data_IF_883904030161
#
_entry.id   IF_883904030161
#
_cell.length_a   1.000
_cell.length_b   1.000
_cell.length_c   1.000
_cell.angle_alpha   90.00
_cell.angle_beta   90.00
_cell.angle_gamma   90.00
#
_symmetry.space_group_name_H-M   'P 1'
#
loop_
_entity.id
_entity.type
_entity.pdbx_description
1 polymer ?
#
# COMPACT_ATOMS: atom_id res chain seq x y z
N UNK A 1 -28.59 -14.00 4.64
CA UNK A 1 -27.49 -12.96 3.99
C UNK A 1 -28.50 -12.01 3.71
N UNK A 2 -28.07 -11.09 4.93
CA UNK A 2 -29.06 -9.77 4.96
C UNK A 2 -28.39 -8.69 3.63
N UNK A 3 -28.71 -8.34 2.41
CA UNK A 3 -28.82 -7.73 1.38
C UNK A 3 -28.27 -6.28 1.93
N UNK A 4 -26.59 -5.94 1.63
CA UNK A 4 -26.03 -4.80 2.01
C UNK A 4 -26.82 -3.48 1.65
N UNK A 5 -26.99 -2.73 2.42
CA UNK A 5 -27.64 -1.25 1.73
C UNK A 5 -26.66 -0.25 1.71
N UNK A 6 -26.83 0.68 0.88
CA UNK A 6 -25.80 1.98 0.81
C UNK A 6 -26.75 2.79 2.33
N UNK A 7 -26.13 3.35 2.77
CA UNK A 7 -26.25 5.11 3.54
C UNK A 7 -26.50 5.69 2.03
N UNK A 8 -27.36 6.89 3.02
CA UNK A 8 -27.99 8.31 2.31
C UNK A 8 -26.69 8.96 1.52
N UNK A 9 -25.74 8.96 2.07
CA UNK A 9 -24.75 9.75 1.20
C UNK A 9 -23.63 8.60 0.67
N UNK A 10 -23.79 7.30 0.63
CA UNK A 10 -23.06 6.51 -0.32
C UNK A 10 -24.33 6.72 -1.82
N UNK A 11 -25.29 6.47 -1.26
CA UNK A 11 -26.27 6.63 -2.23
C UNK A 11 -26.55 7.18 -3.71
N UNK A 12 -26.27 9.28 -2.66
CA UNK A 12 -25.75 9.90 -3.41
C UNK A 12 -24.76 10.33 -4.20
N UNK A 13 -23.61 9.61 -3.19
CA UNK A 13 -22.16 9.53 -4.37
C UNK A 13 -22.35 8.73 -5.48
N UNK A 14 -23.46 7.08 -5.26
CA UNK A 14 -23.24 6.28 -6.50
C UNK A 14 -24.18 6.90 -7.51
N UNK A 15 -25.45 7.92 -7.16
CA UNK A 15 -26.38 8.45 -7.91
C UNK A 15 -25.59 9.42 -8.86
N UNK A 16 -24.08 10.39 -8.51
CA UNK A 16 -23.47 11.01 -8.78
C UNK A 16 -22.35 10.79 -10.38
N UNK A 17 -21.75 9.60 -9.26
CA UNK A 17 -21.03 8.79 -9.91
C UNK A 17 -21.41 8.38 -11.73
N UNK A 18 -22.88 7.72 -11.28
CA UNK A 18 -23.90 7.19 -12.67
C UNK A 18 -23.89 7.84 -13.58
N UNK A 19 -24.50 9.83 -13.07
CA UNK A 19 -24.51 10.64 -13.82
C UNK A 19 -23.38 11.15 -14.58
N UNK A 20 -22.20 11.16 -13.99
CA UNK A 20 -21.16 11.61 -14.83
C UNK A 20 -20.28 10.59 -15.31
N UNK A 21 -20.41 9.27 -15.38
CA UNK A 21 -20.59 7.90 -16.15
C UNK A 21 -21.16 8.41 -17.41
N UNK A 22 -22.29 8.90 -17.49
CA UNK A 22 -23.48 8.78 -18.61
C UNK A 22 -23.11 10.39 -19.64
N UNK A 23 -22.39 11.71 -19.02
CA UNK A 23 -21.54 11.75 -19.24
C UNK A 23 -20.63 13.12 -18.53
N UNK A 24 -19.28 12.41 -19.07
CA UNK A 24 -18.46 12.57 -18.22
C UNK A 24 -17.60 13.82 -18.52
N UNK A 25 -17.63 15.08 -17.24
CA UNK A 25 -17.07 16.15 -17.06
C UNK A 25 -15.86 16.11 -17.11
N UNK A 26 -14.57 16.29 -17.11
CA UNK A 26 -13.27 16.31 -16.64
C UNK A 26 -13.00 15.23 -17.24
N UNK A 27 -11.45 14.70 -16.94
CA UNK A 27 -10.67 13.91 -17.15
C UNK A 27 -11.23 12.32 -16.22
N UNK A 28 -11.18 12.87 -14.61
CA UNK A 28 -11.49 11.84 -13.51
C UNK A 28 -12.65 12.47 -12.67
N UNK A 29 -13.25 11.37 -12.04
CA UNK A 29 -13.77 11.76 -11.12
C UNK A 29 -12.94 11.37 -9.56
N UNK A 30 -13.47 11.92 -8.65
CA UNK A 30 -12.71 11.65 -7.47
C UNK A 30 -13.85 11.29 -6.28
N UNK A 31 -13.56 10.22 -5.41
CA UNK A 31 -14.60 10.04 -4.34
C UNK A 31 -13.46 9.65 -3.05
N UNK A 32 -13.57 10.44 -2.11
CA UNK A 32 -12.73 10.21 -1.30
C UNK A 32 -13.56 10.31 0.29
N UNK A 33 -13.09 9.31 0.80
CA UNK A 33 -13.72 8.82 2.43
C UNK A 33 -12.72 8.21 3.15
N UNK A 34 -12.91 8.49 4.37
CA UNK A 34 -12.02 7.75 5.63
C UNK A 34 -12.02 6.30 6.09
N UNK A 35 -11.26 5.96 6.73
CA UNK A 35 -11.25 4.36 6.89
C UNK A 35 -12.58 4.00 7.97
N UNK A 36 -13.41 2.87 7.07
CA UNK A 36 -14.10 2.76 7.45
C UNK A 36 -16.10 3.46 6.75
N UNK A 37 -15.45 4.15 5.89
CA UNK A 37 -16.78 5.21 4.88
C UNK A 37 -17.09 3.96 3.90
N UNK A 38 -17.00 2.63 4.01
CA UNK A 38 -16.93 1.68 3.06
C UNK A 38 -16.45 2.14 1.60
N UNK A 39 -15.81 2.58 1.10
CA UNK A 39 -15.34 2.97 -0.33
C UNK A 39 -15.53 1.43 -1.49
N UNK A 40 -14.75 0.90 -0.50
CA UNK A 40 -14.37 -0.39 -1.54
C UNK A 40 -16.46 -1.40 -1.82
N UNK A 41 -17.14 -0.94 -1.09
CA UNK A 41 -18.34 -1.67 -1.01
C UNK A 41 -19.18 -1.01 -2.16
N UNK A 42 -18.96 0.63 -1.91
CA UNK A 42 -19.49 1.68 -2.79
C UNK A 42 -18.88 1.26 -4.26
N UNK A 43 -17.65 1.09 -4.59
CA UNK A 43 -17.17 0.83 -5.56
C UNK A 43 -17.72 -0.29 -5.97
N UNK A 44 -18.06 -1.68 -5.56
CA UNK A 44 -18.99 -3.16 -5.97
C UNK A 44 -20.31 -2.14 -6.26
N UNK A 45 -21.35 -1.66 -5.80
CA UNK A 45 -22.50 -1.13 -5.78
C UNK A 45 -22.31 -0.15 -7.35
N UNK A 46 -21.14 0.67 -7.59
CA UNK A 46 -20.74 1.05 -8.42
C UNK A 46 -21.14 0.65 -9.96
N UNK A 47 -20.20 -0.73 -9.91
CA UNK A 47 -19.82 -1.81 -10.87
C UNK A 47 -21.21 -2.71 -11.30
N UNK A 48 -22.19 -2.86 -9.95
CA UNK A 48 -23.29 -3.27 -10.32
C UNK A 48 -24.10 -2.97 -11.24
N UNK A 49 -24.49 -1.53 -10.53
CA UNK A 49 -25.30 -0.67 -11.39
C UNK A 49 -24.93 -0.32 -13.17
N UNK A 50 -23.69 -0.03 -13.06
CA UNK A 50 -23.18 -0.09 -14.30
C UNK A 50 -23.54 -1.18 -15.60
N UNK A 51 -23.69 -2.37 -14.65
CA UNK A 51 -23.67 -3.75 -15.19
C UNK A 51 -25.26 -3.55 -15.53
N UNK A 52 -26.38 -2.87 -14.85
CA UNK A 52 -27.68 -2.76 -14.74
C UNK A 52 -27.88 -2.49 -16.38
N UNK A 53 -27.09 -1.42 -16.11
CA UNK A 53 -27.02 0.13 -16.87
C UNK A 53 -26.82 -0.46 -18.82
N UNK A 54 -25.63 -0.56 -18.80
CA UNK A 54 -24.93 -1.36 -19.42
C UNK A 54 -24.08 -2.14 -19.52
N UNK A 55 -24.38 -3.41 -19.60
CA UNK A 55 -23.94 -4.95 -19.41
C UNK A 55 -22.52 -5.17 -19.99
N UNK A 56 -22.38 -4.59 -21.19
CA UNK A 56 -21.49 -4.89 -22.43
C UNK A 56 -19.60 -3.90 -21.58
N UNK A 57 -20.13 -2.98 -20.95
CA UNK A 57 -19.16 -1.88 -20.89
C UNK A 57 -17.53 -2.82 -19.80
N UNK A 58 -16.73 -2.46 -20.19
CA UNK A 58 -15.76 -3.32 -19.82
C UNK A 58 -14.71 -2.48 -18.68
N UNK A 59 -14.67 -2.95 -17.48
CA UNK A 59 -13.61 -1.79 -16.54
C UNK A 59 -12.11 -2.70 -16.24
N UNK A 60 -11.57 -1.30 -16.13
CA UNK A 60 -10.59 -2.09 -15.86
C UNK A 60 -10.30 -1.70 -14.40
N UNK A 61 -10.19 -2.77 -13.17
CA UNK A 61 -10.08 -2.20 -11.84
C UNK A 61 -8.62 -2.35 -11.45
N UNK A 62 -8.03 -1.02 -10.69
CA UNK A 62 -6.42 -1.17 -10.64
C UNK A 62 -6.32 -0.22 -8.97
N UNK A 63 -5.25 -0.77 -8.47
CA UNK A 63 -4.55 0.19 -7.12
C UNK A 63 -3.09 -0.26 -7.36
N UNK A 64 -2.93 0.47 -6.62
CA UNK A 64 -1.18 0.87 -6.75
C UNK A 64 -0.18 -0.37 -6.37
N UNK A 65 -0.52 -0.87 -5.27
CA UNK A 65 -0.16 -2.42 -4.99
C UNK A 65 -0.39 -3.41 -5.07
N UNK A 66 0.48 -4.60 -5.48
CA UNK A 66 -0.24 -5.48 -5.44
C UNK A 66 -1.18 -6.56 -4.50
N UNK A 67 -0.98 -6.29 -3.31
CA UNK A 67 -2.00 -6.64 -2.18
C UNK A 67 -3.06 -5.92 -2.11
N UNK A 68 -3.09 -4.76 -2.47
CA UNK A 68 -4.08 -3.86 -2.45
C UNK A 68 -5.26 -4.54 -3.74
N UNK A 69 -4.49 -4.67 -5.06
CA UNK A 69 -5.26 -5.15 -6.09
C UNK A 69 -5.62 -6.43 -5.56
N UNK A 70 -4.99 -7.32 -5.04
CA UNK A 70 -6.27 -8.44 -4.41
C UNK A 70 -7.21 -8.60 -3.49
N UNK A 71 -6.59 -7.67 -2.50
CA UNK A 71 -8.02 -7.05 -1.98
C UNK A 71 -9.33 -6.62 -1.89
N UNK A 72 -8.83 -5.64 -3.49
CA UNK A 72 -10.31 -4.88 -4.10
C UNK A 72 -10.91 -6.24 -4.82
N UNK A 73 -10.15 -7.27 -5.59
CA UNK A 73 -10.28 -8.73 -6.41
C UNK A 73 -11.52 -9.30 -5.68
N UNK A 74 -10.92 -9.70 -4.24
CA UNK A 74 -11.50 -10.48 -3.29
C UNK A 74 -13.12 -10.11 -3.14
N UNK A 75 -12.94 -8.59 -2.58
CA UNK A 75 -13.92 -7.91 -2.32
C UNK A 75 -15.14 -7.24 -2.95
N UNK A 76 -14.82 -7.13 -4.77
CA UNK A 76 -15.34 -7.35 -5.73
C UNK A 76 -16.28 -8.87 -5.94
N UNK A 77 -15.31 -9.76 -5.72
CA UNK A 77 -15.81 -11.00 -6.11
C UNK A 77 -16.96 -12.09 -4.79
N UNK A 78 -16.38 -10.92 -3.49
CA UNK A 78 -17.33 -11.68 -2.72
C UNK A 78 -18.60 -10.83 -2.61
N UNK A 79 -18.95 -9.65 -3.42
CA UNK A 79 -19.74 -9.16 -3.65
C UNK A 79 -20.29 -8.90 -5.12
N UNK A 80 -20.19 -10.01 -5.77
CA UNK A 80 -20.52 -10.59 -6.99
C UNK A 80 -20.59 -9.30 -7.66
N UNK A 81 -19.52 -8.62 -7.83
CA UNK A 81 -19.48 -7.58 -8.85
C UNK A 81 -18.15 -7.35 -9.63
N UNK A 82 -17.77 -8.36 -9.99
CA UNK A 82 -17.20 -8.65 -11.73
C UNK A 82 -17.44 -9.32 -12.72
N UNK A 83 -17.59 -8.97 -13.31
CA UNK A 83 -18.20 -9.62 -14.99
C UNK A 83 -17.51 -9.68 -16.23
N UNK A 84 -17.67 -10.14 -16.52
CA UNK A 84 -17.11 -10.80 -18.49
C UNK A 84 -16.37 -9.15 -18.66
N UNK A 85 -15.61 -9.35 -19.02
CA UNK A 85 -14.46 -8.35 -20.00
C UNK A 85 -13.72 -7.41 -18.46
N UNK A 86 -14.25 -7.61 -17.32
CA UNK A 86 -13.71 -6.44 -16.25
C UNK A 86 -12.25 -7.26 -15.96
N UNK A 87 -10.88 -6.51 -15.30
CA UNK A 87 -10.05 -6.99 -15.33
C UNK A 87 -9.77 -6.22 -14.02
N UNK A 88 -8.77 -6.55 -13.29
CA UNK A 88 -8.23 -6.37 -12.11
C UNK A 88 -6.71 -6.18 -11.94
N UNK A 89 -5.82 -5.38 -11.46
CA UNK A 89 -4.56 -5.50 -11.39
C UNK A 89 -4.39 -4.30 -10.73
N UNK A 90 -2.61 -4.10 -10.50
CA UNK A 90 -1.69 -3.37 -10.36
C UNK A 90 -2.12 -2.24 -11.29
N UNK A 91 -1.65 -0.76 -11.03
CA UNK A 91 -1.64 0.00 -11.81
C UNK A 91 -0.47 -0.27 -12.85
N UNK A 92 0.56 -0.23 -12.34
CA UNK A 92 1.44 -0.98 -13.85
C UNK A 92 1.03 -1.91 -14.70
N UNK A 93 0.78 -2.75 -13.86
CA UNK A 93 0.19 -3.79 -14.93
C UNK A 93 -0.42 -3.24 -16.07
N UNK A 94 -2.01 -2.47 -15.67
CA UNK A 94 -2.59 -2.02 -16.71
C UNK A 94 -2.09 -1.30 -17.37
N UNK A 95 -0.95 -0.46 -17.52
CA UNK A 95 -0.21 0.91 -18.31
C UNK A 95 0.98 0.28 -18.92
N UNK A 96 1.51 -0.91 -17.93
CA UNK A 96 2.97 -1.45 -18.90
C UNK A 96 3.05 -2.59 -19.46
N UNK A 97 3.63 -3.29 -19.88
CA UNK A 97 3.82 -4.23 -20.48
C UNK A 97 5.18 -4.57 -20.31
N UNK A 98 5.87 -5.72 -20.11
CA UNK A 98 7.17 -6.78 -19.94
C UNK A 98 7.42 -6.71 -21.31
N UNK A 99 9.02 -5.74 -21.32
CA UNK A 99 9.97 -6.12 -22.49
C UNK A 99 10.15 -7.28 -22.37
N UNK A 100 10.29 -8.68 -22.76
CA UNK A 100 11.15 -10.01 -22.58
C UNK A 100 12.18 -10.19 -23.73
N UNK A 101 13.48 -11.05 -23.63
CA UNK A 101 14.70 -10.90 -24.13
C UNK A 101 14.20 -12.38 -24.63
N UNK A 102 14.97 -13.20 -25.77
CA UNK A 102 14.84 -14.33 -26.25
C UNK A 102 15.12 -15.47 -25.42
N UNK A 103 15.34 -15.32 -23.83
CA UNK A 103 15.38 -16.46 -22.75
C UNK A 103 14.18 -15.98 -21.64
N UNK A 104 13.32 -15.17 -21.89
CA UNK A 104 11.72 -14.77 -21.32
C UNK A 104 12.21 -14.07 -19.87
N UNK A 105 13.45 -13.19 -20.31
CA UNK A 105 14.06 -11.95 -18.80
C UNK A 105 13.13 -10.91 -19.30
N UNK A 106 12.83 -10.60 -18.01
CA UNK A 106 12.38 -9.16 -18.46
C UNK A 106 13.57 -8.35 -18.54
N UNK A 107 13.78 -7.18 -19.82
CA UNK A 107 14.26 -6.68 -20.28
C UNK A 107 14.22 -4.48 -19.94
N UNK A 108 13.01 -4.48 -19.79
CA UNK A 108 12.58 -2.99 -19.61
C UNK A 108 10.44 -3.56 -19.86
N UNK A 109 10.28 -2.55 -19.44
CA UNK A 109 8.85 -2.08 -19.65
C UNK A 109 8.24 -1.13 -20.92
N UNK A 110 6.97 -1.53 -21.75
CA UNK A 110 6.90 -0.56 -22.40
C UNK A 110 5.15 -0.08 -22.31
N UNK A 111 5.37 1.02 -22.61
CA UNK A 111 3.67 1.65 -22.09
C UNK A 111 2.77 0.79 -23.01
N UNK A 112 1.90 0.36 -22.45
CA UNK A 112 0.31 -0.40 -23.16
C UNK A 112 0.33 0.71 -24.27
N UNK A 113 0.42 0.72 -26.09
CA UNK A 113 -0.35 1.44 -26.84
C UNK A 113 -1.56 1.75 -26.81
N UNK A 114 -2.71 0.82 -26.36
CA UNK A 114 -3.75 0.32 -25.92
C UNK A 114 -4.40 0.20 -25.08
N UNK A 115 -5.35 0.44 -24.41
CA UNK A 115 -6.15 0.13 -23.41
C UNK A 115 -7.57 -0.54 -23.46
N UNK A 116 -7.75 -1.92 -22.90
CA UNK A 116 -9.16 -2.23 -23.27
C UNK A 116 -10.04 -2.58 -22.11
N UNK A 117 -10.54 -0.92 -22.16
CA UNK A 117 -11.01 -0.88 -21.24
C UNK A 117 -12.55 0.81 -21.48
N UNK A 118 -13.20 0.95 -21.15
CA UNK A 118 -14.38 1.86 -21.04
C UNK A 118 -13.91 2.68 -20.22
N UNK A 119 -13.72 2.37 -19.03
CA UNK A 119 -13.72 2.99 -17.54
C UNK A 119 -12.61 2.38 -16.84
N UNK A 120 -11.96 3.26 -16.02
CA UNK A 120 -10.87 2.54 -14.92
C UNK A 120 -11.49 3.29 -13.90
N UNK A 121 -11.12 2.29 -12.95
CA UNK A 121 -11.43 2.23 -11.19
C UNK A 121 -10.41 2.36 -10.61
N UNK A 122 -9.95 3.66 -9.76
CA UNK A 122 -8.52 3.13 -9.46
C UNK A 122 -9.04 3.29 -7.77
N UNK A 123 -8.12 2.15 -7.07
CA UNK A 123 -8.51 2.45 -5.59
C UNK A 123 -7.21 2.36 -5.05
N UNK A 124 -7.47 2.77 -3.71
CA UNK A 124 -6.23 3.43 -2.81
C UNK A 124 -5.51 4.19 -3.78
N UNK A 125 -6.71 5.47 -4.12
CA UNK A 125 -5.85 6.54 -5.06
C UNK A 125 -5.10 7.66 -4.23
N UNK A 126 -4.93 7.72 -2.93
CA UNK A 126 -4.27 8.85 -2.80
C UNK A 126 -2.76 8.54 -2.40
N UNK A 127 -1.92 7.06 -3.34
CA UNK A 127 -1.06 6.83 -3.43
C UNK A 127 -0.49 7.47 -4.76
N UNK A 128 -1.61 7.24 -6.05
CA UNK A 128 -1.43 7.63 -6.97
C UNK A 128 -0.49 9.46 -7.17
N UNK A 129 0.50 9.46 -7.62
CA UNK A 129 1.76 10.21 -8.23
C UNK A 129 1.52 11.26 -9.49
N UNK A 130 1.42 12.50 -9.77
CA UNK A 130 1.36 13.02 -10.96
C UNK A 130 1.67 12.33 -12.29
N UNK A 131 2.56 11.49 -12.21
CA UNK A 131 3.52 10.57 -13.30
C UNK A 131 2.11 9.55 -13.38
N UNK A 132 2.26 8.90 -12.57
CA UNK A 132 1.36 7.76 -12.93
C UNK A 132 0.29 8.17 -13.49
N UNK A 133 -0.91 9.68 -12.87
CA UNK A 133 -1.68 10.08 -13.42
C UNK A 133 -1.76 10.74 -14.75
N UNK A 134 -0.63 11.25 -15.38
CA UNK A 134 -0.58 11.55 -16.32
C UNK A 134 -0.41 10.69 -17.51
N UNK A 135 0.49 9.02 -16.47
CA UNK A 135 0.12 8.41 -18.02
C UNK A 135 -1.21 7.36 -17.81
N UNK A 136 -2.26 7.45 -16.68
CA UNK A 136 -3.39 6.64 -16.84
C UNK A 136 -4.31 8.06 -17.76
N UNK A 137 -4.03 9.08 -17.62
CA UNK A 137 -4.67 10.12 -18.78
C UNK A 137 -4.73 10.05 -20.39
N UNK A 138 -3.38 9.90 -20.72
CA UNK A 138 -2.97 9.26 -21.61
C UNK A 138 -3.90 8.02 -22.82
N UNK A 139 -4.66 7.19 -21.82
CA UNK A 139 -5.59 6.73 -22.74
C UNK A 139 -6.86 6.93 -23.14
N UNK A 140 -7.25 8.40 -22.66
CA UNK A 140 -8.34 8.88 -22.54
C UNK A 140 -9.64 8.27 -22.16
N UNK A 141 -9.60 7.60 -21.61
CA UNK A 141 -10.52 6.36 -20.66
C UNK A 141 -10.58 7.05 -19.43
N UNK A 142 -12.21 7.32 -19.21
CA UNK A 142 -12.98 8.13 -18.27
C UNK A 142 -12.04 7.47 -16.93
N UNK A 143 -11.87 8.10 -15.62
CA UNK A 143 -11.19 7.43 -14.55
C UNK A 143 -11.90 8.02 -13.40
N UNK A 144 -12.47 7.05 -12.47
CA UNK A 144 -13.08 7.09 -10.64
C UNK A 144 -12.19 6.70 -10.25
N UNK A 145 -11.74 7.65 -9.54
CA UNK A 145 -10.54 7.50 -8.84
C UNK A 145 -10.91 7.38 -7.00
N UNK A 146 -10.93 6.26 -6.47
CA UNK A 146 -11.42 6.16 -5.02
C UNK A 146 -10.48 6.18 -4.11
N UNK A 147 -10.20 7.02 -2.98
CA UNK A 147 -9.42 7.03 -2.07
C UNK A 147 -9.78 7.69 -0.60
N UNK A 148 -8.32 7.46 0.30
CA UNK A 148 -8.64 8.26 1.69
C UNK A 148 -7.97 9.42 1.75
N UNK A 149 -8.61 10.39 1.66
CA UNK A 149 -7.94 11.91 1.83
C UNK A 149 -7.74 11.96 3.15
N UNK A 150 -7.07 11.34 4.06
CA UNK A 150 -6.73 11.75 5.32
C UNK A 150 -5.36 11.16 5.41
N UNK A 151 -4.74 10.57 4.63
CA UNK A 151 -4.01 9.48 4.16
C UNK A 151 -2.54 10.46 4.10
N UNK A 152 -1.39 10.16 4.02
CA UNK A 152 -0.07 10.96 3.70
C UNK A 152 -0.65 10.95 2.30
N UNK A 153 0.33 11.96 1.77
CA UNK A 153 0.04 12.07 0.28
C UNK A 153 2.01 10.91 -0.25
N UNK A 154 1.60 10.99 -1.68
CA UNK A 154 2.54 9.96 -2.34
C UNK A 154 4.02 10.41 -1.93
N UNK A 155 5.13 9.62 -1.52
CA UNK A 155 6.44 9.75 -1.28
C UNK A 155 6.80 10.45 -1.98
N UNK A 156 7.69 11.64 -1.81
CA UNK A 156 8.52 12.43 -2.49
C UNK A 156 7.73 13.67 -3.47
N UNK A 157 6.00 14.05 -3.35
CA UNK A 157 5.44 15.13 -3.35
C UNK A 157 4.53 15.24 -2.35
N UNK A 158 4.32 17.05 -2.84
CA UNK A 158 3.14 17.17 -1.76
C UNK A 158 1.88 17.01 -2.63
N UNK A 159 1.91 16.83 -3.49
CA UNK A 159 0.66 16.25 -4.59
C UNK A 159 -0.39 15.08 -3.94
N UNK A 160 -1.85 15.17 -3.88
CA UNK A 160 -2.65 14.15 -3.30
C UNK A 160 -3.41 14.30 -4.70
N UNK A 161 -4.18 13.28 -5.11
CA UNK A 161 -5.56 13.46 -5.82
C UNK A 161 -6.40 13.33 -5.20
N UNK A 162 -6.42 12.82 -3.64
CA UNK A 162 -7.01 12.94 -2.93
C UNK A 162 -7.33 14.35 -2.18
N UNK A 163 -6.85 15.17 -1.98
CA UNK A 163 -6.54 16.37 -1.54
C UNK A 163 -8.01 17.29 -1.35
N UNK A 164 -8.67 17.12 -2.27
CA UNK A 164 -10.13 17.60 -2.37
C UNK A 164 -11.18 16.86 -3.37
N UNK A 165 -11.77 16.04 -2.68
CA UNK A 165 -12.18 14.66 -3.73
C UNK A 165 -13.46 15.51 -3.76
N UNK A 166 -13.61 15.37 -5.43
CA UNK A 166 -14.92 15.91 -6.14
C UNK A 166 -15.85 15.62 -5.05
N UNK A 167 -16.46 14.04 -4.62
CA UNK A 167 -17.66 13.39 -3.87
C UNK A 167 -16.97 12.93 -2.71
N UNK A 168 -17.20 13.48 -1.10
CA UNK A 168 -16.78 13.39 -0.04
C UNK A 168 -17.84 12.22 0.21
N UNK A 169 -17.00 11.05 1.23
CA UNK A 169 -17.85 10.59 1.85
C UNK A 169 -17.30 10.31 3.47
N UNK A 170 -18.72 11.10 4.25
CA UNK A 170 -18.19 11.55 5.53
C UNK A 170 -18.41 10.82 6.39
N UNK A 171 -19.39 10.01 6.39
CA UNK A 171 -19.87 9.45 7.21
C UNK A 171 -19.25 7.55 7.66
N UNK A 172 -18.88 7.61 8.63
CA UNK A 172 -18.26 5.97 8.95
C UNK A 172 -19.76 5.36 9.37
N UNK A 173 -19.56 4.34 8.97
CA UNK A 173 -20.82 3.34 9.06
C UNK A 173 -20.43 2.55 10.13
N UNK A 174 -22.15 2.46 11.32
CA UNK A 174 -21.97 1.55 11.96
C UNK A 174 -21.50 -0.02 12.76
N UNK A 175 -20.98 -0.26 11.74
CA UNK A 175 -20.87 -1.63 11.91
C UNK A 175 -19.35 -2.09 11.89
N UNK A 176 -18.44 -0.40 11.92
CA UNK A 176 -17.73 -0.53 11.92
C UNK A 176 -16.84 0.99 13.12
N UNK A 177 -18.06 1.04 13.95
CA UNK A 177 -18.19 2.14 14.94
C UNK A 177 -17.81 1.49 16.13
N UNK A 178 -17.54 0.22 16.20
CA UNK A 178 -17.62 -0.53 17.20
C UNK A 178 -15.96 -1.24 17.24
N UNK A 179 -15.24 -0.79 16.23
CA UNK A 179 -13.93 -1.21 16.31
C UNK A 179 -12.91 -0.01 17.03
N UNK A 180 -12.02 -0.75 17.91
CA UNK A 180 -11.16 0.62 18.50
C UNK A 180 -9.76 1.21 17.96
N UNK A 181 -10.01 0.66 16.35
CA UNK A 181 -8.79 1.53 15.57
C UNK A 181 -9.77 2.38 14.97
N UNK A 182 -11.17 2.29 14.75
CA UNK A 182 -11.16 3.40 13.88
C UNK A 182 -12.05 4.51 15.20
N UNK A 183 -12.19 4.41 16.14
CA UNK A 183 -12.15 5.35 17.39
C UNK A 183 -11.02 6.31 17.36
N UNK A 184 -9.51 5.43 17.24
CA UNK A 184 -8.10 6.11 17.30
C UNK A 184 -7.69 6.64 15.71
N UNK A 185 -8.84 6.25 15.03
CA UNK A 185 -8.14 6.83 13.68
C UNK A 185 -8.67 8.36 13.68
N UNK A 186 -10.07 8.40 14.32
CA UNK A 186 -10.75 9.76 14.21
C UNK A 186 -10.12 10.66 15.50
N UNK A 187 -9.59 9.99 16.79
CA UNK A 187 -8.35 10.93 17.53
C UNK A 187 -7.09 11.28 17.07
N UNK A 188 -6.22 10.31 16.19
CA UNK A 188 -5.77 10.57 15.53
C UNK A 188 -5.66 11.94 14.25
N UNK A 189 -6.98 11.70 13.49
CA UNK A 189 -7.22 12.80 12.64
C UNK A 189 -7.57 14.26 12.81
N UNK A 190 -8.33 14.21 14.49
CA UNK A 190 -8.67 15.32 14.57
C UNK A 190 -7.58 16.03 15.69
N UNK A 191 -7.33 15.69 17.15
CA UNK A 191 -6.46 16.25 17.94
C UNK A 191 -4.65 15.68 17.80
N UNK A 192 -4.78 14.63 16.91
CA UNK A 192 -3.37 14.11 16.69
C UNK A 192 -2.51 13.28 17.85
N UNK A 193 -3.88 13.16 18.92
CA UNK A 193 -2.89 12.81 20.74
C UNK A 193 -4.00 11.21 21.00
N UNK A 194 -3.36 10.37 21.05
CA UNK A 194 -3.63 9.05 21.41
C UNK A 194 -3.62 8.81 23.16
N UNK A 195 -4.01 8.42 23.82
CA UNK A 195 -4.05 8.68 25.31
C UNK A 195 -3.77 7.04 25.84
N UNK A 196 -2.44 7.30 26.39
CA UNK A 196 -1.67 5.54 26.92
C UNK A 196 -2.77 4.91 28.11
N UNK A 197 -3.39 4.24 27.15
CA UNK A 197 -4.68 2.76 27.41
C UNK A 197 -4.70 2.06 27.09
N UNK A 198 -5.72 0.90 27.18
CA UNK A 198 -6.18 0.15 26.58
C UNK A 198 -7.59 0.25 25.76
N UNK A 199 -7.80 0.33 24.84
CA UNK A 199 -8.83 0.94 24.23
C UNK A 199 -9.98 -0.08 23.58
N UNK A 200 -9.77 -1.74 24.03
CA UNK A 200 -10.43 -2.77 23.53
C UNK A 200 -9.61 -3.78 23.95
N UNK A 201 -9.98 -5.16 22.74
CA UNK A 201 -9.65 -6.11 22.83
C UNK A 201 -8.60 -6.28 21.68
N UNK A 202 -7.08 -6.45 22.32
CA UNK A 202 -6.21 -5.87 21.16
C UNK A 202 -5.59 -4.81 20.39
N UNK A 203 -5.78 -3.76 21.20
CA UNK A 203 -5.43 -2.54 20.83
C UNK A 203 -5.33 -1.53 22.30
N UNK A 204 -4.18 -1.34 22.02
CA UNK A 204 -3.37 -0.82 23.09
C UNK A 204 -2.17 0.35 23.09
N UNK A 205 -2.12 1.07 23.80
CA UNK A 205 -0.93 2.32 23.61
C UNK A 205 -0.18 2.35 25.25
N UNK A 206 1.02 1.91 25.12
CA UNK A 206 1.70 1.51 25.89
C UNK A 206 2.85 3.04 25.64
N UNK A 207 3.67 3.55 27.35
CA UNK A 207 4.84 4.35 27.72
C UNK A 207 5.85 4.15 27.20
N UNK A 208 6.99 4.31 25.98
CA UNK A 208 8.34 3.93 25.58
C UNK A 208 8.30 3.95 27.31
N UNK A 209 8.69 5.06 28.27
CA UNK A 209 9.34 5.45 29.75
C UNK A 209 8.50 3.99 30.41
N UNK A 210 7.62 3.38 30.31
CA UNK A 210 7.44 2.21 31.41
C UNK A 210 7.90 1.01 31.21
N UNK A 211 8.76 0.64 32.67
CA UNK A 211 9.46 -0.40 32.45
C UNK A 211 8.46 -1.98 32.18
N UNK A 212 7.20 -1.96 32.14
CA UNK A 212 6.36 -3.24 32.54
C UNK A 212 5.60 -3.02 30.89
N UNK A 213 5.99 -1.78 30.05
CA UNK A 213 5.57 -1.96 28.96
C UNK A 213 6.62 -2.45 27.74
N UNK A 214 7.44 -2.61 28.10
CA UNK A 214 9.25 -3.57 28.09
C UNK A 214 8.56 -5.09 27.27
N UNK A 215 7.84 -5.48 28.67
CA UNK A 215 7.51 -7.03 28.47
C UNK A 215 6.40 -7.45 27.51
N UNK A 216 5.67 -6.16 27.40
CA UNK A 216 4.30 -6.64 26.92
C UNK A 216 5.27 -6.06 25.00
N UNK A 217 5.97 -5.26 24.95
CA UNK A 217 6.39 -5.07 23.67
C UNK A 217 7.26 -6.15 23.10
N UNK A 218 8.25 -6.83 24.23
CA UNK A 218 9.02 -7.84 24.06
C UNK A 218 7.67 -9.18 23.43
N UNK A 219 6.76 -9.50 23.94
CA UNK A 219 6.13 -10.27 23.61
C UNK A 219 5.45 -10.26 22.28
N UNK A 220 5.12 -8.89 22.56
CA UNK A 220 4.45 -8.36 20.95
C UNK A 220 5.56 -8.93 19.84
N UNK A 221 6.90 -8.51 19.88
CA UNK A 221 8.05 -8.55 19.27
C UNK A 221 8.39 -10.59 18.91
N UNK A 222 8.33 -11.16 19.85
CA UNK A 222 8.57 -12.30 19.80
C UNK A 222 7.29 -12.90 19.25
N UNK A 223 5.98 -12.88 19.26
CA UNK A 223 5.11 -13.33 18.16
C UNK A 223 4.91 -12.74 16.78
N UNK A 224 5.94 -12.35 16.19
CA UNK A 224 6.24 -11.73 14.76
C UNK A 224 5.96 -12.59 14.37
N UNK A 225 5.15 -12.36 13.21
CA UNK A 225 4.96 -13.50 11.94
C UNK A 225 4.32 -12.64 10.51
N UNK A 226 4.54 -13.21 9.91
CA UNK A 226 4.14 -12.84 8.34
C UNK A 226 2.74 -11.73 8.44
N UNK A 227 2.06 -12.04 9.32
CA UNK A 227 0.33 -11.21 9.85
C UNK A 227 0.72 -10.07 10.11
N UNK A 228 1.78 -9.71 10.93
CA UNK A 228 2.24 -8.69 11.58
C UNK A 228 3.26 -7.59 10.93
N UNK A 229 2.67 -6.48 11.23
CA UNK A 229 3.39 -5.28 10.57
C UNK A 229 3.98 -4.06 11.86
N UNK A 230 5.43 -4.30 11.25
CA UNK A 230 5.98 -3.14 12.02
C UNK A 230 6.08 -2.14 11.54
N UNK A 231 5.49 -0.81 11.88
CA UNK A 231 6.14 0.49 11.40
C UNK A 231 6.43 1.61 12.36
N UNK A 232 7.70 2.53 11.86
CA UNK A 232 7.68 3.69 12.93
C UNK A 232 7.79 5.03 11.77
N UNK A 233 8.17 6.14 12.49
CA UNK A 233 8.77 7.43 12.17
C UNK A 233 9.69 7.31 11.27
N UNK A 234 10.97 7.02 11.56
CA UNK A 234 12.64 7.41 11.22
C UNK A 234 13.03 6.19 11.10
N UNK A 235 13.74 6.17 10.05
CA UNK A 235 14.65 5.50 9.35
C UNK A 235 15.74 4.58 10.71
N UNK A 236 16.25 5.38 11.29
CA UNK A 236 17.03 4.72 12.57
C UNK A 236 16.73 3.57 13.13
N UNK A 237 15.00 4.21 13.75
CA UNK A 237 14.23 3.04 14.42
C UNK A 237 14.01 1.58 13.84
N UNK A 238 13.61 2.06 12.35
CA UNK A 238 13.58 1.15 11.07
C UNK A 238 14.94 0.15 11.32
N UNK A 239 15.97 0.60 10.90
CA UNK A 239 17.29 0.05 10.99
C UNK A 239 17.15 -1.11 12.45
N UNK A 240 17.42 -0.12 13.42
CA UNK A 240 17.62 -0.97 14.93
C UNK A 240 16.06 -2.11 15.03
N UNK A 241 15.25 -1.79 14.73
CA UNK A 241 13.94 -2.96 14.68
C UNK A 241 14.21 -3.66 13.28
N UNK A 242 14.94 -3.47 12.67
CA UNK A 242 15.36 -4.84 11.17
C UNK A 242 16.21 -5.71 11.88
N UNK A 243 17.41 -4.57 12.78
CA UNK A 243 18.47 -6.03 12.82
C UNK A 243 18.10 -6.47 14.44
N UNK A 244 17.28 -6.21 15.10
CA UNK A 244 16.67 -6.60 16.32
C UNK A 244 16.28 -8.21 15.70
N UNK A 245 14.97 -7.90 14.64
CA UNK A 245 14.20 -8.95 14.24
C UNK A 245 15.07 -10.11 13.60
N UNK A 246 15.64 -9.39 13.01
CA UNK A 246 16.56 -10.40 12.42
C UNK A 246 17.85 -11.76 13.25
N UNK A 247 17.92 -10.68 14.47
CA UNK A 247 18.70 -11.52 15.50
C UNK A 247 18.02 -11.99 16.41
N UNK A 248 16.44 -12.04 16.39
CA UNK A 248 15.78 -12.82 16.95
C UNK A 248 15.32 -14.29 16.00
N UNK A 249 15.81 -14.15 14.70
CA UNK A 249 16.06 -15.56 13.61
C UNK A 249 17.54 -15.73 13.69
N UNK A 250 18.56 -15.71 14.56
CA UNK A 250 19.81 -16.33 14.41
C UNK A 250 20.63 -15.96 13.21
N UNK A 251 20.20 -14.37 12.85
CA UNK A 251 20.43 -13.38 11.39
C UNK A 251 21.47 -12.32 11.99
N UNK A 252 22.33 -12.55 11.61
CA UNK A 252 23.26 -11.61 12.14
C UNK A 252 24.18 -10.82 11.03
N UNK A 253 24.53 -9.76 10.85
CA UNK A 253 25.13 -8.81 10.23
C UNK A 253 24.47 -8.00 8.93
N UNK A 254 24.74 -7.45 7.76
CA UNK A 254 24.33 -6.59 7.42
C UNK A 254 24.39 -7.56 5.45
N UNK A 255 24.48 -9.05 5.49
CA UNK A 255 24.45 -9.39 4.21
C UNK A 255 22.89 -10.34 4.31
N UNK A 256 22.25 -9.85 3.46
CA UNK A 256 20.67 -10.80 3.66
C UNK A 256 21.23 -12.08 3.33
N UNK A 257 19.72 -12.64 3.62
CA UNK A 257 19.83 -14.71 3.69
C UNK A 257 18.49 -14.43 2.77
N UNK A 258 18.85 -16.06 2.76
CA UNK A 258 17.46 -16.56 2.02
C UNK A 258 16.24 -17.23 3.18
N UNK A 259 15.25 -16.58 3.67
CA UNK A 259 14.01 -16.06 4.36
C UNK A 259 14.23 -14.68 5.10
N UNK A 260 14.56 -13.76 4.44
CA UNK A 260 14.83 -12.22 4.95
C UNK A 260 13.62 -11.59 4.46
N UNK A 261 12.98 -11.30 5.20
CA UNK A 261 12.35 -10.05 4.63
C UNK A 261 12.89 -8.98 3.92
N UNK A 262 12.55 -8.93 3.18
CA UNK A 262 12.78 -7.22 2.32
C UNK A 262 12.09 -6.61 1.76
N UNK A 263 12.33 -5.11 1.54
CA UNK A 263 11.57 -3.84 0.83
C UNK A 263 12.11 -3.38 -0.40
N UNK A 264 11.27 -3.20 -1.44
CA UNK A 264 12.32 -2.46 -2.43
C UNK A 264 12.10 -0.75 -2.31
N UNK A 265 13.29 -0.80 -2.55
CA UNK A 265 13.60 1.09 -2.28
C UNK A 265 12.89 2.23 -3.56
N UNK A 266 13.02 1.80 -4.67
CA UNK A 266 12.71 2.24 -5.98
C UNK A 266 11.82 1.62 -6.85
N UNK A 267 11.14 2.31 -7.53
CA UNK A 267 10.70 1.76 -8.95
C UNK A 267 11.71 1.35 -9.67
N UNK A 268 11.29 0.43 -10.16
CA UNK A 268 12.16 -0.10 -11.58
C UNK A 268 11.89 -0.79 -12.59
N UNK A 269 11.20 0.30 -13.51
CA UNK A 269 10.70 -0.46 -14.45
C UNK A 269 10.56 -1.33 -15.15
N UNK A 270 12.12 -1.66 -15.05
CA UNK A 270 12.82 -2.98 -15.77
C UNK A 270 12.63 -4.66 -15.41
N UNK A 271 12.27 -4.43 -13.84
CA UNK A 271 12.24 -5.47 -13.16
C UNK A 271 10.90 -5.74 -12.46
N UNK A 272 9.71 -4.68 -12.81
CA UNK A 272 8.92 -4.16 -12.30
C UNK A 272 8.64 -4.33 -11.23
N UNK A 273 9.63 -4.01 -10.32
CA UNK A 273 9.53 -3.75 -8.79
C UNK A 273 9.37 -2.20 -8.29
N UNK A 274 7.88 -2.29 -7.58
CA UNK A 274 7.45 -0.80 -7.45
C UNK A 274 8.04 -0.36 -5.77
N UNK A 275 8.62 0.71 -5.46
CA UNK A 275 8.68 1.11 -4.23
C UNK A 275 8.15 1.08 -3.00
N UNK A 276 8.39 0.37 -2.18
CA UNK A 276 7.34 -0.28 -0.81
C UNK A 276 7.35 -1.64 -1.23
N UNK A 277 7.48 -2.49 -2.29
CA UNK A 277 7.10 -3.76 -2.39
C UNK A 277 7.66 -4.49 -1.59
N UNK A 278 6.94 -5.43 -0.93
CA UNK A 278 7.84 -6.13 0.53
C UNK A 278 7.86 -8.19 -0.14
N UNK A 279 8.64 -8.44 0.46
CA UNK A 279 8.78 -9.97 0.06
C UNK A 279 9.57 -10.67 1.01
N UNK A 280 9.91 -11.59 0.84
CA UNK A 280 10.77 -12.72 1.40
C UNK A 280 12.03 -13.31 0.21
N UNK A 281 13.24 -12.91 0.66
CA UNK A 281 13.71 -13.68 -0.02
C UNK A 281 13.56 -15.47 -0.13
N UNK A 282 13.25 -15.87 -1.14
CA UNK A 282 12.93 -17.78 -1.58
C UNK A 282 14.44 -18.23 -1.89
N UNK A 283 15.42 -17.91 -2.21
CA UNK A 283 16.62 -17.77 -2.88
C UNK A 283 17.48 -17.18 -3.00
N UNK A 284 18.85 -17.55 -2.86
CA UNK A 284 20.02 -16.32 -3.19
C UNK A 284 20.67 -17.69 -4.35
N UNK A 285 20.74 -17.14 -5.98
CA UNK A 285 21.15 -17.76 -6.40
C UNK A 285 22.61 -18.13 -7.20
N UNK A 286 23.06 -16.52 -7.11
CA UNK A 286 24.08 -16.71 -7.24
C UNK A 286 25.24 -15.14 -6.72
N UNK A 287 26.22 -14.96 -6.18
CA UNK A 287 26.83 -13.89 -6.17
C UNK A 287 27.88 -13.07 -7.53
N UNK A 288 27.54 -11.95 -7.69
CA UNK A 288 28.92 -11.70 -8.64
C UNK A 288 30.29 -11.73 -8.25
N UNK A 289 30.80 -11.40 -9.48
CA UNK A 289 32.52 -11.10 -9.02
C UNK A 289 32.76 -10.43 -8.23
N UNK A 290 31.95 -9.28 -8.56
CA UNK A 290 32.52 -8.18 -7.25
C UNK A 290 32.22 -8.71 -5.90
N UNK A 291 31.23 -9.35 -5.78
CA UNK A 291 30.88 -9.23 -4.19
C UNK A 291 29.53 -8.30 -3.73
N UNK A 292 29.37 -7.38 -4.62
CA UNK A 292 28.39 -6.36 -5.13
C UNK A 292 26.82 -6.97 -5.13
N UNK A 293 26.38 -7.68 -5.70
CA UNK A 293 25.65 -8.03 -6.41
C UNK A 293 25.03 -9.45 -6.27
N UNK A 294 23.59 -9.83 -5.79
CA UNK A 294 23.13 -10.89 -5.50
C UNK A 294 21.73 -11.48 -6.59
N UNK A 295 21.95 -12.36 -6.95
CA UNK A 295 20.73 -12.70 -7.74
C UNK A 295 20.16 -13.60 -7.19
N UNK A 296 18.80 -13.08 -6.64
CA UNK A 296 17.92 -13.58 -6.03
C UNK A 296 16.52 -14.28 -6.36
N UNK A 297 15.73 -14.88 -5.86
CA UNK A 297 14.56 -15.06 -5.95
C UNK A 297 13.83 -14.74 -4.87
N UNK A 298 12.70 -13.54 -5.24
CA UNK A 298 11.92 -13.25 -4.02
C UNK A 298 10.48 -13.34 -4.25
N UNK A 299 9.87 -14.14 -2.82
CA UNK A 299 8.42 -13.74 -2.96
C UNK A 299 8.12 -12.57 -2.48
N UNK A 300 6.97 -11.86 -3.52
CA UNK A 300 6.53 -10.56 -3.64
C UNK A 300 5.33 -10.73 -3.22
N UNK A 301 5.13 -9.92 -1.88
CA UNK A 301 3.51 -9.80 -1.03
C UNK A 301 2.56 -9.50 -2.46
N UNK A 302 1.49 -10.63 -2.40
CA UNK A 302 0.57 -9.68 -3.15
C UNK A 302 0.81 -10.47 -4.29
N UNK A 303 2.34 -10.72 -5.13
CA UNK A 303 2.29 -11.33 -6.11
C UNK A 303 2.23 -12.95 -6.66
N UNK A 304 1.72 -13.44 -8.19
CA UNK A 304 1.64 -14.78 -8.17
C UNK A 304 2.88 -15.18 -8.77
N UNK A 305 3.67 -13.97 -9.17
CA UNK A 305 5.46 -14.66 -9.87
C UNK A 305 6.08 -14.17 -9.06
N UNK A 306 7.52 -14.94 -8.32
CA UNK A 306 8.15 -14.46 -7.97
C UNK A 306 8.94 -13.65 -8.44
N UNK A 307 9.78 -12.60 -8.27
CA UNK A 307 10.80 -11.71 -8.71
C UNK A 307 11.79 -12.01 -8.70
N UNK A 308 12.74 -12.18 -9.57
CA UNK A 308 14.43 -12.80 -9.95
C UNK A 308 14.43 -11.98 -10.71
N UNK A 309 16.37 -11.60 -10.02
CA UNK A 309 17.09 -10.00 -10.26
C UNK A 309 18.21 -10.02 -9.25
N UNK A 310 19.20 -8.94 -9.79
CA UNK A 310 20.26 -8.45 -8.83
C UNK A 310 19.54 -7.37 -8.14
N UNK A 311 19.86 -7.83 -6.62
CA UNK A 311 19.69 -6.66 -5.78
C UNK A 311 21.36 -6.31 -5.51
N UNK A 312 21.01 -5.18 -5.13
CA UNK A 312 22.52 -4.11 -4.60
C UNK A 312 23.07 -4.48 -3.09
N UNK A 313 24.01 -5.49 -2.46
CA UNK A 313 24.05 -5.68 -1.58
C UNK A 313 25.00 -4.73 -0.61
N UNK A 314 25.38 -3.83 -1.14
CA UNK A 314 25.95 -2.78 -0.18
C UNK A 314 24.90 -1.49 0.58
N UNK A 315 23.56 -2.02 -0.37
CA UNK A 315 22.44 -1.50 0.03
C UNK A 315 21.68 -1.74 1.38
N UNK A 316 21.38 -2.73 1.86
CA UNK A 316 21.66 -3.44 2.82
C UNK A 316 21.53 -2.65 4.12
N UNK A 317 20.68 -2.19 5.27
CA UNK A 317 21.22 -1.68 6.25
C UNK A 317 21.63 -0.35 6.13
N UNK A 318 21.60 0.51 5.12
CA UNK A 318 21.81 1.66 4.73
C UNK A 318 20.42 2.68 5.62
N UNK A 319 20.98 3.73 6.14
CA UNK A 319 20.29 4.67 6.53
C UNK A 319 19.12 5.77 5.25
N UNK A 320 20.47 5.62 4.28
CA UNK A 320 19.59 6.35 2.99
C UNK A 320 20.03 5.59 2.46
N UNK A 321 18.67 5.89 1.00
CA UNK A 321 18.83 5.09 -0.38
C UNK A 321 19.68 5.67 -1.31
N UNK A 322 20.56 4.62 -1.62
CA UNK A 322 21.92 4.92 -2.50
C UNK A 322 21.12 5.38 -3.46
N UNK A 323 22.15 6.88 -4.13
CA UNK A 323 21.58 7.89 -5.25
C UNK A 323 22.53 7.23 -6.49
N UNK A 324 22.14 6.71 -7.61
CA UNK A 324 22.73 6.86 -8.67
C UNK A 324 22.41 5.94 -10.03
N UNK A 325 22.92 5.82 -10.63
CA UNK A 325 22.53 4.64 -12.08
C UNK A 325 23.28 3.28 -11.73
N UNK A 326 23.01 2.85 -10.67
CA UNK A 326 23.58 1.18 -10.60
C UNK A 326 23.30 0.52 -11.34
N UNK A 327 24.55 0.10 -12.14
CA UNK A 327 24.14 -0.95 -13.36
C UNK A 327 24.71 -2.45 -12.78
N UNK A 328 23.51 -3.54 -12.73
CA UNK A 328 24.02 -4.97 -12.68
C UNK A 328 25.03 -5.64 -13.68
N UNK A 329 25.31 -6.81 -13.40
CA UNK A 329 25.95 -7.67 -13.53
C UNK A 329 25.62 -7.96 -15.37
N UNK A 330 24.19 -7.65 -15.89
CA UNK A 330 23.94 -7.79 -16.77
C UNK A 330 23.93 -6.91 -17.88
N UNK A 331 24.76 -5.27 -17.07
CA UNK A 331 24.25 -3.86 -17.59
C UNK A 331 23.01 -3.07 -17.53
N UNK A 332 22.09 -3.57 -17.05
CA UNK A 332 20.33 -2.77 -16.91
C UNK A 332 20.84 -1.80 -15.26
N UNK A 333 19.56 -1.69 -15.28
CA UNK A 333 19.00 -0.85 -14.16
C UNK A 333 19.18 -1.75 -12.63
N UNK A 334 19.96 -2.27 -12.00
CA UNK A 334 19.80 -2.95 -10.67
C UNK A 334 18.91 -2.26 -9.69
N UNK A 335 18.80 -3.19 -8.86
CA UNK A 335 17.20 -3.50 -7.95
C UNK A 335 18.06 -2.74 -6.47
N UNK A 336 17.72 -1.90 -5.68
CA UNK A 336 17.72 -1.90 -4.38
C UNK A 336 16.62 -2.66 -3.54
N UNK A 337 17.10 -3.43 -2.48
CA UNK A 337 16.43 -3.30 -1.51
C UNK A 337 17.07 -3.16 -0.23
N UNK A 338 16.45 -3.62 1.23
CA UNK A 338 16.70 -3.06 2.23
C UNK A 338 16.09 -4.29 2.77
N UNK A 339 16.53 -4.47 4.23
CA UNK A 339 15.71 -5.32 5.38
C UNK A 339 13.99 -4.95 5.55
N UNK A 340 13.14 -5.51 5.44
CA UNK A 340 11.81 -5.60 5.24
C UNK A 340 11.17 -5.51 6.96
N UNK A 341 11.33 -5.95 7.20
CA UNK A 341 11.05 -6.13 8.92
C UNK A 341 10.03 -5.38 9.55
N UNK A 342 11.01 -4.28 9.38
CA UNK A 342 9.89 -3.24 10.02
C UNK A 342 10.06 -1.87 8.74
N UNK A 343 8.76 -1.22 8.63
CA UNK A 343 9.16 0.23 7.85
C UNK A 343 8.62 1.02 8.09
N UNK A 344 8.61 2.32 7.29
CA UNK A 344 8.37 3.45 8.14
C UNK A 344 6.77 3.64 7.88
N UNK A 345 6.19 4.42 7.99
CA UNK A 345 5.07 4.58 8.03
C UNK A 345 4.18 4.87 6.49
N UNK A 346 5.50 5.93 6.20
CA UNK A 346 5.15 6.00 4.34
C UNK A 346 5.60 4.90 3.66
N UNK A 347 5.95 3.91 3.85
CA UNK A 347 6.67 2.49 2.96
C UNK A 347 5.70 1.55 3.18
N UNK A 348 4.73 2.13 4.34
CA UNK A 348 3.74 0.80 4.90
C UNK A 348 2.50 1.88 3.88
N UNK A 349 2.32 2.37 3.75
CA UNK A 349 1.31 3.25 2.44
C UNK A 349 0.65 1.88 1.72
N UNK A 350 -0.54 1.88 1.41
CA UNK A 350 -1.42 0.74 0.68
C UNK A 350 -1.37 -0.67 1.43
N UNK A 351 -0.55 -1.17 2.27
CA UNK A 351 -0.12 -2.24 3.28
C UNK A 351 -1.06 -2.01 4.41
N UNK A 352 -1.73 -3.44 4.65
CA UNK A 352 -2.83 -3.53 5.99
C UNK A 352 -1.99 -5.03 6.83
N UNK A 353 -2.35 -4.95 7.91
CA UNK A 353 -2.10 -6.47 8.57
C UNK A 353 -2.81 -6.19 9.76
N UNK A 354 -3.34 -7.65 10.20
CA UNK A 354 -4.63 -7.99 10.94
C UNK A 354 -3.47 -7.38 12.14
N UNK A 355 -2.26 -8.01 12.53
CA UNK A 355 -1.81 -7.19 13.41
C UNK A 355 -0.52 -5.68 13.63
N UNK A 356 -0.66 -4.98 13.79
CA UNK A 356 0.30 -3.95 13.78
C UNK A 356 0.98 -3.11 14.90
N UNK A 357 2.42 -3.01 15.04
CA UNK A 357 3.24 -2.49 16.04
C UNK A 357 3.77 -1.30 15.35
N UNK A 358 2.99 -0.36 16.29
CA UNK A 358 3.22 1.25 15.52
C UNK A 358 4.25 1.32 16.99
N UNK A 359 5.35 2.08 16.40
CA UNK A 359 6.73 3.33 16.96
C UNK A 359 5.92 4.70 17.15
N UNK A 360 5.25 5.30 17.56
CA UNK A 360 4.94 6.55 17.40
C UNK A 360 6.14 7.62 17.39
N UNK A 361 6.32 8.27 16.57
CA UNK A 361 7.19 9.28 16.28
C UNK A 361 6.90 10.17 15.52
N UNK A 362 7.17 11.33 16.50
CA UNK A 362 6.94 12.48 15.61
C UNK A 362 8.01 13.69 14.94
N UNK A 363 7.97 13.62 14.16
CA UNK A 363 9.03 14.72 13.74
C UNK A 363 9.06 16.08 14.06
N UNK A 364 10.32 16.67 14.62
CA UNK A 364 10.55 18.12 14.84
C UNK A 364 9.70 19.21 14.39
N UNK A 365 9.69 18.83 12.84
CA UNK A 365 9.88 20.19 12.09
C UNK A 365 8.36 19.93 11.73
N UNK A 366 7.39 18.99 11.74
CA UNK A 366 6.32 18.47 11.36
C UNK A 366 5.08 19.49 11.78
N UNK A 367 4.44 19.87 10.51
CA UNK A 367 3.05 20.69 11.21
C UNK A 367 2.02 19.62 12.12
N UNK A 368 0.95 20.06 12.37
CA UNK A 368 0.31 19.67 13.84
C UNK A 368 -1.19 18.66 12.21
N UNK A 369 -0.61 19.28 11.03
CA UNK A 369 -1.63 18.64 10.12
C UNK A 369 -0.79 17.46 9.37
N UNK A 370 0.26 17.64 9.26
CA UNK A 370 1.17 15.83 8.65
C UNK A 370 1.38 15.32 9.77
N UNK A 371 1.76 16.06 10.70
CA UNK A 371 1.34 14.57 11.99
C UNK A 371 -0.03 14.02 12.53
N UNK A 372 -1.30 15.01 12.21
CA UNK A 372 -2.31 13.90 12.39
C UNK A 372 -2.55 12.87 11.10
N UNK A 373 -1.84 13.33 9.62
CA UNK A 373 -1.98 12.74 8.79
C UNK A 373 -1.71 11.19 8.75
N UNK A 374 0.04 11.70 9.19
CA UNK A 374 0.91 10.28 9.16
C UNK A 374 0.01 9.67 10.29
N UNK A 375 -0.30 10.02 12.01
CA UNK A 375 -0.72 9.00 12.90
C UNK A 375 -1.79 8.28 12.31
N UNK A 376 -3.10 8.91 12.03
CA UNK A 376 -4.13 8.67 11.40
C UNK A 376 -3.57 7.30 9.94
N UNK A 377 -2.54 7.70 9.40
CA UNK A 377 -2.40 6.85 8.18
C UNK A 377 -1.87 5.56 8.70
N UNK A 378 -0.64 5.53 9.76
CA UNK A 378 -0.19 4.73 11.18
C UNK A 378 -1.27 3.71 11.60
N UNK A 379 -2.61 4.43 12.19
CA UNK A 379 -3.19 3.75 12.57
C UNK A 379 -4.10 2.86 12.00
N UNK A 380 -4.63 2.99 10.83
CA UNK A 380 -5.75 2.62 9.74
C UNK A 380 -4.15 1.25 8.83
N UNK A 381 -3.40 1.12 9.24
CA UNK A 381 -2.77 -0.18 9.02
C UNK A 381 -3.13 -1.40 9.88
N UNK A 382 -3.38 -1.12 10.93
CA UNK A 382 -4.18 -2.18 11.38
C UNK A 382 -5.58 -3.01 11.21
N UNK A 383 -6.04 -3.92 10.94
CA UNK A 383 -7.37 -4.44 10.76
C UNK A 383 -7.99 -4.95 12.26
N UNK A 384 -6.78 -5.43 13.00
CA UNK A 384 -7.98 -6.44 14.42
C UNK A 384 -7.34 -5.49 15.34
N UNK A 385 -5.66 -5.99 15.41
CA UNK A 385 -4.63 -5.52 16.44
C UNK A 385 -4.04 -4.23 16.50
N UNK A 386 -3.85 -3.49 17.47
CA UNK A 386 -2.77 -2.68 17.13
C UNK A 386 -2.10 -2.03 18.57
N UNK A 387 -0.64 -2.28 18.62
CA UNK A 387 0.19 -2.15 19.88
C UNK A 387 0.88 -0.87 19.19
N UNK A 388 0.63 0.51 20.11
CA UNK A 388 1.58 1.94 20.25
C UNK A 388 2.06 2.04 20.90
N UNK A 389 3.54 2.16 20.48
CA UNK A 389 4.46 2.44 21.53
C UNK A 389 4.57 3.71 21.31
N UNK A 390 4.53 4.85 22.47
CA UNK A 390 4.65 6.24 22.42
C UNK A 390 5.39 6.56 23.35
#
# INVERSE_FOLDING_TARGET
MSKLKLSTDQQTVLDQVMAWIDAPVGDYLTIGGYAGTGKTTLTAFIRQEIFNKSPLLKIAFCSYTGKAARNLEEKLKENKAIFSGDSVSTIHSLIYTAITNKQGNITGWKRRDFMDADLIIVDEASMVDPFVLNDLLSYEVPIVAVGDHGQLPPIGTNYSLMQSPHLPLPQIHRQVEDSPIIDLSILARTSGEIPVQKFGSGVIKISRNDPDSREILNEALESFNEETLIICGYNATRLRLNKELRGRKDRYGDVPEAGDRVVALKNNHYSGIHNGAVGTIAKILEEDKTGNWLLVKIDIDGQDKPYQGYIYKPQFNQKETIIGNLKDPDGHQGDLFDFGYALTVHKAQGSQADSVILFEERFPKSSDEEWRRWLYTAVTRAKQNLLIVG
#
